data_IF_269490551004
#
_entry.id   IF_269490551004
#
_cell.length_a   1.000
_cell.length_b   1.000
_cell.length_c   1.000
_cell.angle_alpha   90.00
_cell.angle_beta   90.00
_cell.angle_gamma   90.00
#
_symmetry.space_group_name_H-M   'P 1'
#
loop_
_entity.id
_entity.type
_entity.pdbx_description
1 polymer ?
#
# COMPACT_ATOMS: atom_id res chain seq x y z
N UNK A 1 3.28 55.69 -26.30
CA UNK A 1 2.72 54.48 -26.47
C UNK A 1 2.31 53.82 -25.53
N UNK A 2 2.92 53.82 -24.13
CA UNK A 2 2.26 52.57 -23.33
C UNK A 2 1.72 52.65 -22.20
N UNK A 3 0.64 53.69 -22.28
CA UNK A 3 -0.71 54.02 -21.52
C UNK A 3 -1.96 53.78 -22.19
N UNK A 4 -2.05 53.32 -23.30
CA UNK A 4 -3.32 52.86 -24.22
C UNK A 4 -3.37 51.19 -24.39
N UNK A 5 -2.43 50.60 -23.28
CA UNK A 5 -2.62 49.14 -23.49
C UNK A 5 -3.19 48.66 -22.26
N UNK A 6 -2.83 49.38 -20.91
CA UNK A 6 -4.00 48.58 -19.87
C UNK A 6 -4.92 49.57 -19.91
N UNK A 7 -5.75 49.78 -21.02
CA UNK A 7 -7.28 49.93 -20.96
C UNK A 7 -8.15 49.24 -21.89
N UNK A 8 -7.58 48.25 -22.61
CA UNK A 8 -7.89 47.73 -23.44
C UNK A 8 -8.02 45.74 -22.55
N UNK A 9 -7.03 45.44 -21.71
CA UNK A 9 -7.15 44.01 -21.32
C UNK A 9 -8.77 43.93 -20.00
N UNK A 10 -8.95 45.04 -19.68
CA UNK A 10 -10.39 45.25 -18.53
C UNK A 10 -11.53 45.20 -18.92
N UNK A 11 -12.13 44.69 -20.47
CA UNK A 11 -12.90 44.84 -21.20
C UNK A 11 -13.29 43.39 -21.59
N UNK A 12 -12.65 42.37 -21.39
CA UNK A 12 -12.60 40.71 -22.52
C UNK A 12 -12.19 40.16 -20.97
N UNK A 13 -12.86 40.34 -20.28
CA UNK A 13 -13.58 38.59 -18.74
C UNK A 13 -14.33 38.29 -18.69
N UNK A 14 -14.18 37.09 -19.44
CA UNK A 14 -15.64 36.17 -20.16
C UNK A 14 -16.37 36.22 -18.90
N UNK A 15 -17.83 36.37 -19.07
CA UNK A 15 -18.24 36.22 -18.08
C UNK A 15 -18.45 34.99 -17.22
N UNK A 16 -17.99 33.93 -17.32
CA UNK A 16 -17.67 33.06 -16.96
C UNK A 16 -16.36 32.64 -15.78
N UNK A 17 -15.81 33.88 -15.78
CA UNK A 17 -14.68 33.74 -14.53
C UNK A 17 -15.58 34.59 -13.22
N UNK A 18 -16.68 35.67 -13.75
CA UNK A 18 -17.56 36.59 -13.10
C UNK A 18 -18.20 35.54 -11.53
N UNK A 19 -18.97 34.48 -12.84
CA UNK A 19 -19.74 33.47 -12.12
C UNK A 19 -19.17 32.55 -11.54
N UNK A 20 -17.58 32.62 -11.51
CA UNK A 20 -16.78 31.44 -10.47
C UNK A 20 -16.05 31.78 -9.16
N UNK A 21 -16.26 33.62 -9.02
CA UNK A 21 -15.78 34.14 -7.85
C UNK A 21 -17.21 34.56 -6.97
N UNK A 22 -18.58 34.19 -7.85
CA UNK A 22 -19.62 34.17 -7.04
C UNK A 22 -19.87 32.90 -6.16
N UNK A 23 -19.69 31.97 -6.90
CA UNK A 23 -19.46 30.80 -6.36
C UNK A 23 -18.41 30.60 -5.17
N UNK A 24 -17.48 30.89 -5.21
CA UNK A 24 -16.46 31.12 -4.67
C UNK A 24 -16.98 32.06 -3.18
N UNK A 25 -17.56 33.02 -3.03
CA UNK A 25 -17.72 33.67 -2.06
C UNK A 25 -18.84 33.78 -1.52
N UNK A 26 -20.30 33.08 -2.22
CA UNK A 26 -21.46 32.94 -1.85
C UNK A 26 -21.90 31.60 -0.80
N UNK A 27 -21.92 30.82 -1.66
CA UNK A 27 -21.69 29.15 -1.15
C UNK A 27 -21.34 28.73 0.66
N UNK A 28 -19.92 29.76 0.49
CA UNK A 28 -19.12 28.72 2.15
C UNK A 28 -20.33 29.88 3.14
N UNK A 29 -21.36 30.98 2.82
CA UNK A 29 -21.95 31.03 3.57
C UNK A 29 -23.02 31.11 4.00
N UNK A 30 -23.90 30.44 2.93
CA UNK A 30 -24.53 29.63 3.12
C UNK A 30 -24.85 28.35 3.87
N UNK A 31 -23.79 27.72 3.81
CA UNK A 31 -23.37 26.15 4.19
C UNK A 31 -23.24 26.80 5.27
N UNK A 32 -22.67 27.50 5.89
CA UNK A 32 -22.49 27.65 7.78
C UNK A 32 -23.81 27.90 8.68
N UNK A 33 -24.54 28.36 7.51
CA UNK A 33 -26.17 28.97 8.00
C UNK A 33 -26.62 27.52 8.69
N UNK A 34 -26.79 26.50 7.66
CA UNK A 34 -27.19 25.38 7.85
C UNK A 34 -26.26 24.18 8.84
N UNK A 35 -25.40 24.66 8.76
CA UNK A 35 -24.33 23.59 9.94
C UNK A 35 -24.97 24.32 11.56
N UNK A 36 -25.15 25.22 11.64
CA UNK A 36 -25.30 26.14 13.09
C UNK A 36 -26.79 25.32 13.66
N UNK A 37 -27.91 24.93 13.57
CA UNK A 37 -29.02 24.21 13.69
C UNK A 37 -29.28 22.55 13.76
N UNK A 38 -28.14 21.95 13.44
CA UNK A 38 -28.18 20.25 13.34
C UNK A 38 -27.02 20.30 14.60
N UNK A 39 -26.23 21.03 15.21
CA UNK A 39 -25.48 20.66 16.32
C UNK A 39 -26.22 20.76 17.65
N UNK A 40 -27.43 21.49 17.22
CA UNK A 40 -28.76 20.91 18.79
C UNK A 40 -29.48 19.94 18.69
N UNK A 41 -29.12 19.49 17.73
CA UNK A 41 -30.02 17.55 17.80
C UNK A 41 -28.91 16.49 18.32
N UNK A 42 -28.02 16.55 18.31
CA UNK A 42 -26.87 15.80 18.97
C UNK A 42 -26.60 16.00 20.32
N UNK A 43 -27.01 17.00 21.09
CA UNK A 43 -26.90 17.07 22.77
C UNK A 43 -28.31 16.40 23.01
N UNK A 44 -29.62 15.79 22.27
CA UNK A 44 -30.37 15.30 23.09
C UNK A 44 -30.36 13.45 22.67
N UNK A 45 -29.62 13.16 22.28
CA UNK A 45 -28.86 11.79 22.62
C UNK A 45 -28.97 11.26 23.54
N UNK A 46 -29.61 10.03 24.26
CA UNK A 46 -29.64 9.67 25.25
C UNK A 46 -28.15 8.91 25.31
N UNK A 47 -27.29 9.20 26.25
CA UNK A 47 -25.52 8.88 26.61
C UNK A 47 -25.98 7.32 26.27
N UNK A 48 -25.64 6.46 24.85
CA UNK A 48 -25.29 5.07 25.15
C UNK A 48 -23.87 4.43 25.27
N UNK A 49 -23.50 4.49 26.45
CA UNK A 49 -22.68 4.45 27.49
C UNK A 49 -22.44 2.85 26.98
N UNK A 50 -21.02 2.65 26.07
CA UNK A 50 -20.63 1.25 26.21
C UNK A 50 -20.58 0.51 24.92
N UNK A 51 -20.65 1.05 23.46
CA UNK A 51 -19.65 0.36 22.27
C UNK A 51 -18.66 0.79 21.96
N UNK A 52 -18.09 0.67 22.39
CA UNK A 52 -16.15 1.30 21.64
C UNK A 52 -16.12 0.02 21.24
N UNK A 53 -16.68 -0.68 20.12
CA UNK A 53 -16.33 -1.51 19.43
C UNK A 53 -15.72 -0.85 17.84
N UNK A 54 -14.07 -0.13 18.31
CA UNK A 54 -13.46 -0.09 17.31
C UNK A 54 -13.32 -1.20 16.77
N UNK A 55 -14.03 -1.29 15.28
CA UNK A 55 -13.59 -2.36 14.20
C UNK A 55 -12.91 -1.33 13.72
N UNK A 56 -11.85 -2.43 13.98
CA UNK A 56 -10.47 -1.98 13.47
C UNK A 56 -10.76 -1.97 11.68
N UNK A 57 -10.68 -0.91 11.16
CA UNK A 57 -11.12 -1.25 9.25
C UNK A 57 -9.91 -1.81 8.89
N UNK A 58 -9.19 -2.47 8.29
CA UNK A 58 -8.46 -3.60 7.97
C UNK A 58 -8.13 -2.94 6.90
N UNK A 59 -6.72 -2.26 6.53
CA UNK A 59 -6.22 -0.84 5.39
C UNK A 59 -5.86 -2.36 4.10
N UNK A 60 -5.55 -3.65 4.80
CA UNK A 60 -5.25 -4.59 3.47
C UNK A 60 -6.52 -5.13 3.29
N UNK A 61 -6.14 -6.04 1.83
CA UNK A 61 -7.54 -6.50 1.44
C UNK A 61 -7.92 -7.68 2.55
N UNK A 62 -8.96 -8.37 2.79
CA UNK A 62 -9.31 -9.67 3.74
C UNK A 62 -8.84 -10.57 3.32
N UNK A 63 -8.41 -10.88 2.36
CA UNK A 63 -8.18 -11.68 1.82
C UNK A 63 -6.67 -12.69 2.60
N UNK A 64 -6.25 -11.86 2.46
CA UNK A 64 -4.71 -11.84 2.93
C UNK A 64 -5.01 -13.17 4.00
N UNK A 65 -3.43 -13.98 3.94
CA UNK A 65 -3.76 -15.07 5.35
C UNK A 65 -4.10 -14.48 6.43
N UNK A 66 -3.65 -15.20 7.47
CA UNK A 66 -4.09 -14.63 8.86
C UNK A 66 -2.83 -13.97 9.28
N UNK A 67 -1.62 -14.62 9.10
CA UNK A 67 -0.32 -14.59 9.53
C UNK A 67 -0.05 -12.91 8.71
N UNK A 68 -0.23 -13.22 7.60
CA UNK A 68 -0.26 -11.73 7.07
C UNK A 68 -1.04 -10.65 7.52
N UNK A 69 -2.25 -10.88 7.84
CA UNK A 69 -3.20 -10.08 8.43
C UNK A 69 -2.80 -9.31 10.00
N UNK A 70 -1.57 -10.25 10.24
CA UNK A 70 -1.30 -9.70 12.09
C UNK A 70 -0.42 -8.53 11.77
N UNK A 71 -0.19 -8.52 10.46
CA UNK A 71 0.95 -7.06 10.34
C UNK A 71 0.31 -6.31 9.90
N UNK A 72 -0.90 -6.13 9.86
CA UNK A 72 -2.29 -4.97 9.21
C UNK A 72 -2.06 -3.28 9.88
N UNK A 73 -1.91 -3.33 11.35
CA UNK A 73 -1.14 -2.08 11.78
C UNK A 73 -0.26 -1.70 11.33
N UNK A 74 0.42 -2.37 11.44
CA UNK A 74 2.45 -2.26 10.57
C UNK A 74 2.60 -1.96 9.22
N UNK A 75 1.86 -2.91 8.78
CA UNK A 75 1.60 -2.35 7.25
C UNK A 75 1.31 -0.62 6.98
N UNK A 76 0.24 -0.86 7.21
CA UNK A 76 -0.71 0.69 7.10
C UNK A 76 1.13 1.40 7.49
N UNK A 77 1.38 1.27 8.71
CA UNK A 77 2.36 2.23 9.37
C UNK A 77 3.50 2.76 8.56
N UNK A 78 3.93 1.75 8.12
CA UNK A 78 4.63 1.46 6.77
C UNK A 78 4.56 2.01 5.32
N UNK A 79 3.20 1.53 5.02
CA UNK A 79 2.90 1.74 3.75
C UNK A 79 2.98 3.64 4.00
N UNK A 80 2.11 4.43 4.96
CA UNK A 80 2.17 5.53 5.07
C UNK A 80 3.85 5.96 5.09
N UNK A 81 4.68 5.48 5.65
CA UNK A 81 5.92 6.07 6.30
C UNK A 81 6.84 5.74 4.83
N UNK A 82 7.05 5.42 4.18
CA UNK A 82 7.19 5.31 2.62
C UNK A 82 6.48 5.63 1.70
N UNK A 83 5.64 5.88 1.67
CA UNK A 83 4.77 6.40 0.62
C UNK A 83 4.40 5.07 -0.62
N UNK A 84 3.38 4.46 0.11
CA UNK A 84 3.21 2.77 -0.51
C UNK A 84 2.26 2.39 -0.20
N UNK A 85 0.95 1.78 -1.57
CA UNK A 85 0.45 1.10 -1.29
C UNK A 85 0.22 0.14 -0.42
N UNK A 86 -0.38 -0.30 0.65
CA UNK A 86 -0.32 -1.22 1.74
C UNK A 86 -1.00 -2.60 1.30
N UNK A 87 -1.81 -2.34 0.46
CA UNK A 87 -1.81 -3.87 -0.38
C UNK A 87 -0.35 -4.32 -1.47
N UNK A 88 0.25 -3.46 -1.57
CA UNK A 88 1.22 -3.69 -2.60
C UNK A 88 2.64 -4.17 -1.15
N UNK A 89 2.82 -3.19 -0.28
CA UNK A 89 3.82 -4.41 0.67
C UNK A 89 2.74 -5.73 1.29
N UNK A 90 1.59 -5.62 1.71
CA UNK A 90 1.21 -7.02 2.22
C UNK A 90 1.09 -8.38 0.95
N UNK A 91 1.41 -7.96 -0.44
CA UNK A 91 1.80 -9.01 -1.36
C UNK A 91 3.01 -9.22 -1.20
N UNK A 92 3.57 -8.24 -1.20
CA UNK A 92 5.13 -8.72 -1.27
C UNK A 92 5.48 -9.65 -0.18
N UNK A 93 5.01 -9.32 1.19
CA UNK A 93 4.80 -9.82 2.55
C UNK A 93 4.31 -11.29 2.57
N UNK A 94 3.42 -11.35 1.66
CA UNK A 94 2.41 -12.70 1.85
C UNK A 94 3.34 -13.65 0.48
N UNK A 95 4.08 -13.31 -0.43
CA UNK A 95 4.89 -14.10 -1.14
C UNK A 95 6.50 -14.66 -0.62
N UNK A 96 7.04 -13.40 0.10
CA UNK A 96 7.86 -13.50 0.68
C UNK A 96 8.36 -14.62 1.63
N UNK A 97 7.60 -14.24 2.63
CA UNK A 97 7.65 -15.12 3.71
C UNK A 97 6.33 -15.35 4.39
N UNK A 98 5.25 -15.09 4.18
CA UNK A 98 3.75 -15.31 4.41
C UNK A 98 3.76 -14.19 6.26
N UNK A 99 4.74 -13.57 6.50
CA UNK A 99 4.52 -12.91 7.71
C UNK A 99 5.47 -13.46 8.64
N UNK A 100 6.36 -14.14 8.09
CA UNK A 100 7.61 -14.78 9.21
C UNK A 100 8.30 -13.52 9.30
N UNK A 101 8.89 -13.23 10.42
CA UNK A 101 10.02 -12.28 10.56
C UNK A 101 11.33 -12.78 10.93
N UNK A 102 10.85 -14.11 11.32
CA UNK A 102 12.04 -14.63 11.40
C UNK A 102 13.35 -15.40 10.52
N UNK A 103 12.50 -15.86 9.36
CA UNK A 103 12.76 -16.95 7.69
C UNK A 103 14.03 -16.57 8.07
N UNK A 104 14.99 -17.27 6.88
CA UNK A 104 16.52 -16.93 6.22
C UNK A 104 16.22 -17.98 5.00
N UNK A 105 16.30 -17.16 3.95
CA UNK A 105 16.25 -18.00 2.52
C UNK A 105 18.01 -18.42 3.07
N UNK A 106 17.72 -19.55 1.63
CA UNK A 106 19.29 -20.41 1.48
C UNK A 106 20.02 -19.49 0.69
N UNK A 107 19.71 -18.66 0.25
CA UNK A 107 20.31 -17.61 -0.18
C UNK A 107 21.01 -16.44 0.26
N UNK A 108 20.37 -16.35 1.79
CA UNK A 108 20.41 -15.44 2.91
C UNK A 108 20.01 -14.30 2.78
N UNK A 109 18.39 -14.18 2.04
CA UNK A 109 17.63 -13.35 2.37
C UNK A 109 16.82 -13.59 3.68
N UNK A 110 16.36 -12.39 4.64
CA UNK A 110 15.91 -11.78 6.14
C UNK A 110 14.59 -11.53 5.97
N UNK A 111 14.08 -12.27 6.73
CA UNK A 111 12.93 -11.73 7.40
C UNK A 111 11.24 -11.25 6.63
N UNK A 112 10.55 -10.83 7.26
CA UNK A 112 9.25 -10.38 6.57
C UNK A 112 9.38 -10.23 5.04
N UNK A 113 10.45 -9.46 4.55
CA UNK A 113 10.52 -8.70 3.09
C UNK A 113 11.80 -9.43 2.27
N UNK A 114 12.21 -10.72 2.90
CA UNK A 114 13.18 -11.61 2.34
C UNK A 114 14.51 -10.58 1.93
N UNK A 115 14.68 -9.54 2.39
CA UNK A 115 16.07 -8.36 1.82
C UNK A 115 17.14 -9.20 2.23
N UNK A 116 17.95 -8.82 1.15
CA UNK A 116 19.43 -9.52 0.88
C UNK A 116 20.36 -8.87 2.25
N UNK A 117 21.09 -9.00 2.48
CA UNK A 117 22.02 -9.06 3.61
C UNK A 117 22.95 -7.65 3.16
N UNK A 118 23.52 -7.07 1.60
CA UNK A 118 23.99 -6.41 1.48
C UNK A 118 23.07 -4.97 1.47
N UNK A 119 21.73 -4.92 1.37
CA UNK A 119 20.71 -3.77 1.82
C UNK A 119 20.85 -3.19 2.93
N UNK A 120 21.51 -3.82 3.99
CA UNK A 120 21.55 -3.66 5.56
C UNK A 120 22.28 -2.56 5.71
N UNK A 121 22.66 -1.60 6.79
CA UNK A 121 23.84 -1.12 6.97
C UNK A 121 24.67 -1.64 7.92
N UNK A 122 25.57 -1.88 8.32
CA UNK A 122 26.40 -2.79 9.03
C UNK A 122 26.00 -2.31 10.72
N UNK A 123 26.05 -3.29 11.62
CA UNK A 123 24.95 -3.56 12.83
C UNK A 123 23.79 -3.52 12.51
N UNK A 124 22.96 -3.29 11.80
CA UNK A 124 21.46 -3.42 11.67
C UNK A 124 20.85 -4.94 11.87
N UNK A 125 19.82 -4.87 12.66
CA UNK A 125 19.18 -5.70 13.08
C UNK A 125 18.09 -6.35 12.17
N UNK A 126 18.65 -7.21 11.12
CA UNK A 126 18.23 -7.63 9.65
C UNK A 126 16.43 -8.17 10.12
N UNK A 127 16.16 -8.58 10.96
CA UNK A 127 15.10 -9.93 11.01
C UNK A 127 14.13 -8.79 11.93
N UNK A 128 14.97 -7.39 12.92
CA UNK A 128 14.20 -6.93 12.99
C UNK A 128 13.01 -6.14 12.76
N UNK A 129 11.10 -6.41 12.73
CA UNK A 129 10.40 -5.85 11.43
C UNK A 129 10.64 -4.59 11.02
N UNK A 130 11.02 -3.78 11.85
CA UNK A 130 10.83 -2.14 11.62
C UNK A 130 11.74 -1.94 10.84
N UNK A 131 13.37 -2.96 10.90
CA UNK A 131 14.61 -2.48 9.84
C UNK A 131 14.13 -2.96 9.23
N UNK A 132 13.79 -4.15 8.98
CA UNK A 132 13.44 -5.30 7.77
C UNK A 132 12.31 -4.76 6.44
N UNK A 133 11.50 -4.14 7.57
CA UNK A 133 10.29 -3.30 6.43
C UNK A 133 11.00 -1.73 5.71
N UNK A 134 11.76 -1.35 6.23
CA UNK A 134 12.16 -0.14 5.97
C UNK A 134 13.34 -0.40 4.87
N UNK A 135 13.70 -1.05 4.91
CA UNK A 135 14.87 -1.89 3.85
C UNK A 135 14.20 -2.94 2.65
N UNK A 136 13.24 -3.20 2.99
CA UNK A 136 11.87 -3.53 1.88
C UNK A 136 11.24 -2.77 0.89
N UNK A 137 10.57 -1.65 2.17
CA UNK A 137 10.22 -0.45 1.28
C UNK A 137 11.09 0.32 0.68
N UNK A 138 12.16 0.56 1.01
CA UNK A 138 13.01 1.27 0.20
C UNK A 138 13.48 0.91 -1.20
N UNK A 139 14.10 -0.81 -1.30
CA UNK A 139 14.26 -1.10 -1.94
C UNK A 139 12.90 -1.10 -2.79
N UNK A 140 11.83 -1.35 -3.21
CA UNK A 140 10.95 -1.55 -3.53
C UNK A 140 10.37 -0.35 -4.11
N UNK A 141 10.67 0.93 -3.72
CA UNK A 141 10.53 2.24 -4.17
C UNK A 141 11.37 2.18 -4.96
N UNK A 142 13.13 1.85 -5.15
CA UNK A 142 13.39 2.10 -6.52
C UNK A 142 12.85 1.22 -7.36
N UNK A 143 12.11 -0.15 -7.13
CA UNK A 143 11.94 -0.91 -8.59
C UNK A 143 10.85 -0.21 -8.75
N UNK A 144 9.94 0.48 -7.93
CA UNK A 144 8.73 1.76 -8.42
C UNK A 144 9.03 2.47 -9.60
N UNK A 145 10.54 3.48 -9.41
CA UNK A 145 11.22 4.29 -9.34
C UNK A 145 11.77 3.60 -11.26
N UNK A 146 11.96 2.17 -11.35
CA UNK A 146 12.60 2.20 -12.30
C UNK A 146 11.63 1.13 -13.44
N UNK A 147 10.26 0.95 -12.97
CA UNK A 147 8.85 0.15 -13.35
C UNK A 147 8.42 1.38 -14.22
N UNK A 148 8.43 2.95 -13.71
CA UNK A 148 8.11 4.11 -13.60
C UNK A 148 6.65 4.00 -13.30
N UNK A 149 6.37 3.40 -12.36
CA UNK A 149 5.39 3.41 -11.32
C UNK A 149 4.53 1.81 -11.52
N UNK A 150 4.77 1.19 -12.19
CA UNK A 150 3.97 -0.24 -12.44
C UNK A 150 4.39 -1.23 -11.58
N UNK A 151 3.55 -1.26 -10.58
CA UNK A 151 3.85 -2.09 -9.67
C UNK A 151 3.69 -3.67 -9.73
N UNK A 152 3.37 -4.31 -11.07
CA UNK A 152 3.57 -5.63 -11.34
C UNK A 152 4.95 -5.82 -11.79
N UNK A 153 5.49 -5.07 -12.76
CA UNK A 153 6.70 -4.95 -13.37
C UNK A 153 7.62 -4.52 -12.02
N UNK A 154 7.47 -3.94 -10.89
CA UNK A 154 8.22 -3.54 -10.03
C UNK A 154 8.39 -4.38 -8.36
N UNK A 155 7.14 -5.36 -8.89
CA UNK A 155 7.32 -6.96 -7.82
C UNK A 155 8.11 -7.98 -8.41
N UNK A 156 8.22 -7.53 -9.99
CA UNK A 156 9.62 -8.33 -10.64
C UNK A 156 10.78 -8.15 -10.49
N UNK A 157 10.86 -6.81 -10.48
CA UNK A 157 12.09 -5.84 -10.02
C UNK A 157 12.77 -6.30 -8.81
N UNK A 158 11.72 -6.53 -7.84
CA UNK A 158 12.21 -7.24 -6.44
C UNK A 158 12.20 -8.59 -5.94
N UNK A 159 11.98 -8.77 -6.91
CA UNK A 159 13.08 -10.88 -7.31
C UNK A 159 13.83 -10.66 -7.55
N UNK A 160 13.86 -10.52 -9.19
CA UNK A 160 14.74 -10.65 -10.23
C UNK A 160 16.20 -9.18 -10.11
N UNK A 161 16.11 -8.20 -9.49
CA UNK A 161 16.72 -7.29 -9.26
C UNK A 161 16.54 -5.85 -10.72
N UNK A 162 17.03 -4.81 -10.38
CA UNK A 162 16.43 -3.70 -11.48
C UNK A 162 16.79 -3.97 -13.31
N UNK A 163 18.10 -5.16 -13.15
CA UNK A 163 18.21 -5.19 -14.59
C UNK A 163 17.33 -5.70 -15.53
N UNK A 164 16.47 -6.42 -14.67
CA UNK A 164 14.96 -7.06 -15.36
C UNK A 164 14.52 -6.46 -16.06
N UNK A 165 13.84 -5.48 -15.71
CA UNK A 165 12.69 -4.07 -15.93
C UNK A 165 13.09 -3.27 -17.46
N UNK A 166 14.44 -3.40 -18.29
CA UNK A 166 14.56 -3.31 -19.45
C UNK A 166 14.75 -4.74 -19.93
N UNK A 167 14.12 -5.95 -19.49
CA UNK A 167 14.22 -7.00 -20.16
C UNK A 167 13.21 -7.35 -20.31
N UNK A 168 12.67 -8.28 -22.19
CA UNK A 168 11.72 -9.32 -22.02
C UNK A 168 11.22 -9.92 -21.13
N UNK A 169 10.28 -10.28 -20.69
CA UNK A 169 10.12 -10.97 -19.72
C UNK A 169 10.45 -12.87 -19.65
N UNK A 170 10.68 -13.18 -21.29
CA UNK A 170 11.18 -14.31 -21.81
C UNK A 170 12.52 -14.90 -21.05
N UNK A 171 13.59 -13.48 -21.24
CA UNK A 171 14.86 -13.32 -20.54
C UNK A 171 14.95 -13.29 -19.25
N UNK A 172 13.70 -13.62 -18.42
CA UNK A 172 13.36 -13.33 -17.01
C UNK A 172 14.00 -14.92 -15.97
N UNK A 173 14.27 -14.69 -15.23
CA UNK A 173 14.62 -16.52 -14.55
C UNK A 173 12.85 -16.84 -14.08
N UNK A 174 12.60 -18.12 -13.86
CA UNK A 174 11.34 -18.62 -13.81
C UNK A 174 10.69 -18.24 -12.53
N UNK A 175 11.87 -18.30 -11.26
CA UNK A 175 10.95 -17.71 -10.01
C UNK A 175 10.77 -16.10 -10.25
N UNK A 176 11.37 -15.40 -11.11
CA UNK A 176 10.92 -13.94 -11.40
C UNK A 176 9.56 -13.62 -12.20
N UNK A 177 9.70 -14.81 -12.66
CA UNK A 177 8.40 -14.84 -13.60
C UNK A 177 7.10 -15.28 -12.78
N UNK A 178 7.16 -15.95 -11.95
CA UNK A 178 6.34 -16.91 -11.09
C UNK A 178 5.78 -15.77 -10.18
N UNK A 179 7.30 -14.98 -9.60
CA UNK A 179 7.07 -13.86 -8.57
C UNK A 179 6.08 -12.94 -8.98
N UNK A 180 6.24 -12.47 -10.36
CA UNK A 180 5.31 -11.53 -11.33
C UNK A 180 3.89 -11.78 -11.60
N UNK A 181 3.59 -13.15 -12.14
CA UNK A 181 2.63 -13.60 -11.82
C UNK A 181 1.63 -13.81 -10.78
N UNK A 182 2.08 -14.22 -9.69
CA UNK A 182 1.11 -14.64 -8.80
C UNK A 182 1.72 -12.97 -8.00
N UNK A 183 2.39 -12.19 -7.46
CA UNK A 183 2.12 -10.87 -7.18
C UNK A 183 1.58 -9.61 -7.79
N UNK A 184 1.76 -9.80 -8.98
CA UNK A 184 0.39 -9.02 -10.12
C UNK A 184 -0.92 -9.70 -10.10
N UNK A 185 -1.37 -10.65 -9.93
CA UNK A 185 -2.45 -10.96 -10.09
C UNK A 185 -3.08 -10.83 -8.77
N UNK A 186 -2.83 -11.24 -6.96
CA UNK A 186 -3.11 -11.35 -5.93
C UNK A 186 -3.57 -9.90 -5.61
N UNK A 187 -2.32 -8.72 -6.13
CA UNK A 187 -2.20 -7.32 -5.75
C UNK A 187 -3.54 -6.87 -6.90
N UNK A 188 -3.40 -7.58 -7.91
CA UNK A 188 -4.84 -6.67 -8.78
C UNK A 188 -6.26 -6.77 -7.86
N UNK A 189 -6.46 -8.08 -7.43
CA UNK A 189 -7.48 -8.57 -6.53
C UNK A 189 -7.70 -8.41 -5.61
N UNK A 190 -6.53 -7.58 -4.82
CA UNK A 190 -6.62 -6.63 -3.53
C UNK A 190 -7.12 -5.22 -3.98
N UNK A 191 -7.01 -4.42 -4.46
CA UNK A 191 -7.12 -3.14 -5.73
C UNK A 191 -8.63 -2.98 -6.09
N UNK A 192 -8.80 -4.40 -6.00
CA UNK A 192 -10.66 -4.93 -6.33
C UNK A 192 -12.02 -4.70 -5.44
N UNK A 193 -10.61 -5.03 -3.84
CA UNK A 193 -11.59 -5.17 -2.56
C UNK A 193 -12.07 -6.57 -2.90
N UNK A 194 -11.81 -7.52 -2.98
CA UNK A 194 -12.19 -8.99 -3.06
C UNK A 194 -12.01 -9.03 -1.86
N UNK A 195 -13.00 -10.48 -1.69
CA UNK A 195 -13.05 -10.91 -0.38
C UNK A 195 -11.92 -11.96 -0.56
N UNK A 196 -11.74 -12.76 -1.49
CA UNK A 196 -11.35 -13.93 -2.05
C UNK A 196 -10.32 -13.35 -3.39
N UNK A 197 -9.34 -14.17 -3.26
CA UNK A 197 -8.41 -14.23 -4.53
C UNK A 197 -8.26 -15.47 -5.08
N UNK A 198 -8.65 -16.03 -6.19
CA UNK A 198 -8.22 -17.33 -6.59
C UNK A 198 -6.43 -17.18 -7.20
N UNK A 199 -5.60 -16.23 -6.98
CA UNK A 199 -4.54 -16.13 -6.99
C UNK A 199 -3.62 -16.58 -6.03
N UNK A 200 -4.03 -15.75 -4.90
CA UNK A 200 -3.69 -16.36 -3.50
C UNK A 200 -3.39 -17.98 -3.06
N UNK A 201 -4.90 -18.38 -3.56
CA UNK A 201 -5.04 -19.86 -3.25
C UNK A 201 -4.39 -21.21 -4.29
N UNK A 202 -4.16 -20.48 -5.53
CA UNK A 202 -3.11 -20.71 -6.36
C UNK A 202 -1.92 -21.06 -5.89
N UNK A 203 -1.44 -19.84 -4.93
CA UNK A 203 0.17 -19.51 -4.78
C UNK A 203 -0.28 -20.80 -3.59
N UNK A 204 -0.98 -20.41 -2.77
CA UNK A 204 -1.05 -21.12 -1.45
C UNK A 204 -0.69 -22.95 -1.60
N UNK A 205 -1.58 -23.42 -2.55
CA UNK A 205 -1.71 -24.83 -3.38
C UNK A 205 -0.15 -25.31 -3.85
N UNK A 206 0.64 -24.45 -4.71
CA UNK A 206 2.32 -24.09 -4.88
C UNK A 206 3.22 -24.07 -4.00
N UNK A 207 3.01 -24.27 -2.75
CA UNK A 207 3.65 -24.31 -1.57
C UNK A 207 3.85 -23.17 -0.67
N UNK A 208 2.95 -22.07 -0.99
CA UNK A 208 3.00 -21.18 0.08
C UNK A 208 2.35 -21.65 1.76
N UNK A 209 1.48 -22.54 1.26
CA UNK A 209 0.95 -23.26 2.73
C UNK A 209 1.96 -23.39 3.49
N UNK A 210 2.95 -24.18 3.01
CA UNK A 210 4.57 -24.52 4.14
C UNK A 210 4.90 -22.77 4.68
N UNK A 211 5.18 -22.10 3.70
CA UNK A 211 5.50 -20.66 4.33
C UNK A 211 4.69 -20.08 5.52
N UNK A 212 3.34 -20.17 5.15
CA UNK A 212 2.04 -19.67 6.20
C UNK A 212 2.12 -20.77 6.92
N UNK A 213 2.02 -21.87 7.17
CA UNK A 213 2.53 -22.90 8.34
C UNK A 213 3.74 -22.44 9.24
N UNK A 214 4.82 -21.66 8.95
CA UNK A 214 5.89 -21.51 9.91
C UNK A 214 5.70 -20.02 10.36
N UNK A 215 4.69 -19.64 9.80
CA UNK A 215 4.76 -17.75 9.72
C UNK A 215 3.78 -18.18 11.25
N UNK A 216 2.43 -18.72 10.71
CA UNK A 216 1.68 -18.91 11.99
C UNK A 216 2.47 -19.27 13.17
N UNK A 217 3.41 -20.81 12.93
CA UNK A 217 4.01 -21.07 14.45
C UNK A 217 5.30 -19.80 15.32
N UNK A 218 6.03 -18.92 14.34
CA UNK A 218 6.48 -18.02 14.51
C UNK A 218 5.82 -16.83 15.34
N UNK A 219 4.78 -16.84 15.24
CA UNK A 219 4.07 -15.33 15.42
C UNK A 219 2.76 -16.18 16.31
N UNK A 220 2.73 -17.72 16.76
CA UNK A 220 2.09 -18.09 17.74
C UNK A 220 0.30 -17.75 17.46
N UNK A 221 0.20 -18.13 16.18
CA UNK A 221 -1.29 -18.42 15.55
C UNK A 221 -1.39 -19.81 15.59
N UNK A 222 -1.06 -20.83 15.53
CA UNK A 222 -0.70 -21.67 15.59
C UNK A 222 -1.64 -22.49 17.10
N UNK A 223 -2.81 -22.76 16.67
CA UNK A 223 -3.76 -23.09 17.98
C UNK A 223 -3.78 -24.61 17.74
#
# INVERSE_FOLDING_TARGET
MKKQLKRIFLRLLPGWIALMLLIVFVLPTALAATLGTTGRILDQLPYLTGVTVSERISVIAPFFTEEVRHWDEEINRWAQQYDLDPNLLATVMQIESCGDWTVSSPAGAQGLFQVMPFHFAAGENQIDPDTNAMRGANFLNVCLDYSEGDPALAMACYNGGQTIVSKPSSEWASETRRYYQWGSTIYADAGLSKDTSPALQSWLEAGGTYLCDLAAQSLGLSG
#
